data_IF_958765531980
#
_entry.id   IF_958765531980
#
_cell.length_a   1.000
_cell.length_b   1.000
_cell.length_c   1.000
_cell.angle_alpha   90.00
_cell.angle_beta   90.00
_cell.angle_gamma   90.00
#
_symmetry.space_group_name_H-M   'P 1'
#
loop_
_entity.id
_entity.type
_entity.pdbx_description
1 polymer ?
#
# COMPACT_ATOMS: atom_id res chain seq x y z
N UNK A 1 -5.49 12.92 -2.23
CA UNK A 1 -4.70 11.72 -1.21
C UNK A 1 -4.05 10.81 -1.98
N UNK A 2 -4.27 9.87 -2.73
CA UNK A 2 -3.09 9.44 -3.23
C UNK A 2 -1.60 9.75 -3.69
N UNK A 3 -1.71 10.74 -3.60
CA UNK A 3 -0.16 11.57 -4.16
C UNK A 3 0.55 11.56 -2.92
N UNK A 4 -0.10 12.09 -1.78
CA UNK A 4 0.60 12.09 -0.68
C UNK A 4 0.99 10.64 -0.10
N UNK A 5 0.17 9.45 -0.48
CA UNK A 5 0.49 8.15 -0.39
C UNK A 5 1.68 7.23 -0.86
N UNK A 6 1.81 7.73 -2.39
CA UNK A 6 2.68 7.66 -3.36
C UNK A 6 4.10 8.38 -2.59
N UNK A 7 4.12 9.66 -1.94
CA UNK A 7 4.97 10.25 -2.01
C UNK A 7 5.60 9.03 -0.53
N UNK A 8 5.22 9.60 0.39
CA UNK A 8 5.32 8.94 1.45
C UNK A 8 5.80 7.07 1.46
N UNK A 9 5.85 6.53 0.64
CA UNK A 9 5.67 5.27 -0.27
C UNK A 9 6.82 5.10 -0.28
N UNK A 10 7.18 6.09 -1.35
CA UNK A 10 8.57 6.31 -2.47
C UNK A 10 9.53 7.04 -1.00
N UNK A 11 9.45 7.89 0.15
CA UNK A 11 10.26 8.08 0.78
C UNK A 11 11.12 6.38 1.90
N UNK A 12 10.50 5.34 1.36
CA UNK A 12 11.15 4.17 2.21
C UNK A 12 11.62 3.95 1.36
N UNK A 13 12.48 4.31 -0.01
CA UNK A 13 12.99 3.54 -1.00
C UNK A 13 12.85 2.04 -1.15
N UNK A 14 11.82 1.66 -1.02
CA UNK A 14 11.44 0.24 -1.29
C UNK A 14 10.74 0.76 -2.71
N UNK A 15 10.75 -0.37 -3.91
CA UNK A 15 10.01 0.43 -4.93
C UNK A 15 8.58 -0.03 -4.80
N UNK A 16 7.83 0.93 -5.62
CA UNK A 16 5.63 0.42 -5.51
C UNK A 16 5.41 1.06 -6.30
N UNK A 17 4.75 0.40 -6.87
CA UNK A 17 3.89 0.50 -7.85
C UNK A 17 2.52 1.08 -7.32
N UNK A 18 1.27 1.63 -8.92
CA UNK A 18 0.02 1.67 -8.21
C UNK A 18 -0.58 0.29 -9.03
N UNK A 19 -1.21 0.18 -8.78
CA UNK A 19 -2.06 -1.17 -8.74
C UNK A 19 -1.47 -2.26 -9.17
N UNK A 20 -0.02 -2.23 -9.86
CA UNK A 20 0.17 -3.72 -10.55
C UNK A 20 1.94 -3.27 -11.06
N UNK A 21 2.42 -4.03 -10.80
CA UNK A 21 3.72 -3.86 -11.81
C UNK A 21 3.76 -4.88 -13.08
N UNK A 22 4.52 -3.96 -14.54
CA UNK A 22 4.17 -4.94 -15.37
C UNK A 22 5.26 -6.09 -15.37
N UNK A 23 6.05 -5.51 -14.90
CA UNK A 23 7.26 -6.81 -14.46
C UNK A 23 7.97 -6.06 -12.85
N UNK A 24 7.68 -7.30 -12.21
CA UNK A 24 7.86 -6.63 -10.48
C UNK A 24 9.51 -6.99 -10.76
N UNK A 25 9.50 -6.29 -9.93
CA UNK A 25 11.63 -6.52 -9.48
C UNK A 25 11.73 -7.49 -8.49
N UNK A 26 13.26 -8.04 -8.85
CA UNK A 26 13.08 -9.28 -8.54
C UNK A 26 13.71 -9.62 -7.00
N UNK A 27 14.06 -7.98 -6.36
CA UNK A 27 13.96 -7.48 -4.88
C UNK A 27 12.77 -7.66 -3.96
N UNK A 28 12.79 -6.91 -3.38
CA UNK A 28 11.46 -6.48 -2.45
C UNK A 28 10.75 -5.45 -3.09
N UNK A 29 9.37 -5.66 -3.42
CA UNK A 29 8.67 -4.53 -3.85
C UNK A 29 7.44 -4.28 -3.58
N UNK A 30 6.62 -3.54 -3.36
CA UNK A 30 5.47 -3.36 -3.00
C UNK A 30 4.24 -2.59 -4.36
N UNK A 31 3.19 -2.49 -3.98
CA UNK A 31 1.91 -1.92 -4.54
C UNK A 31 1.05 -1.09 -3.83
N UNK A 32 0.52 0.08 -4.34
CA UNK A 32 -0.74 0.41 -3.76
C UNK A 32 -1.87 0.30 -4.16
N UNK A 33 -2.88 0.04 -3.59
CA UNK A 33 -3.79 -0.42 -4.51
C UNK A 33 -5.28 0.44 -4.20
N UNK A 34 -5.90 1.38 -4.73
CA UNK A 34 -7.43 1.82 -4.26
C UNK A 34 -8.41 0.65 -4.21
N UNK A 35 -8.91 0.99 -3.44
CA UNK A 35 -10.19 -0.20 -3.68
C UNK A 35 -11.76 1.06 -3.90
N UNK A 36 -12.23 -0.37 -4.94
CA UNK A 36 -13.95 0.49 -4.87
C UNK A 36 -13.67 2.13 -6.24
N UNK A 37 -12.99 1.54 -6.99
CA UNK A 37 -12.87 2.92 -8.06
C UNK A 37 -14.29 3.17 -8.29
N UNK A 38 -15.31 1.79 -8.58
CA UNK A 38 -16.73 2.18 -8.45
C UNK A 38 -17.28 3.56 -7.80
N UNK A 39 -16.65 3.74 -6.61
CA UNK A 39 -17.04 4.82 -5.96
C UNK A 39 -16.76 5.78 -6.36
N UNK A 40 -16.04 6.46 -7.44
CA UNK A 40 -15.94 7.74 -7.94
C UNK A 40 -16.62 8.05 -8.71
N UNK A 41 -17.70 6.87 -9.44
CA UNK A 41 -18.35 7.64 -10.48
C UNK A 41 -19.61 7.66 -9.76
N UNK A 42 -19.97 7.24 -8.61
CA UNK A 42 -21.45 6.70 -8.25
C UNK A 42 -22.04 8.49 -7.75
N UNK A 43 -21.31 9.21 -7.15
CA UNK A 43 -21.77 10.31 -7.11
C UNK A 43 -20.89 11.12 -6.81
N UNK A 44 -20.55 12.12 -7.76
CA UNK A 44 -20.20 12.95 -7.73
C UNK A 44 -19.66 14.51 -7.04
N UNK A 45 -21.47 14.55 -6.24
CA UNK A 45 -21.04 15.94 -5.40
C UNK A 45 -21.17 15.89 -4.40
N UNK A 46 -20.50 14.55 -3.48
CA UNK A 46 -19.57 14.60 -2.73
C UNK A 46 -18.17 14.65 -2.52
N UNK A 47 -17.67 15.74 -2.40
CA UNK A 47 -16.44 15.88 -2.34
C UNK A 47 -15.17 15.39 -1.57
N UNK A 48 -16.22 14.75 -0.49
CA UNK A 48 -15.25 14.37 0.68
C UNK A 48 -15.33 12.68 0.39
N UNK A 49 -15.38 12.04 -0.49
CA UNK A 49 -15.45 10.71 -0.76
C UNK A 49 -14.37 10.30 0.48
N UNK A 50 -14.58 8.91 1.25
CA UNK A 50 -13.28 8.26 1.69
C UNK A 50 -12.68 7.84 0.58
N UNK A 51 -11.29 7.26 0.33
CA UNK A 51 -10.70 6.53 -0.13
C UNK A 51 -10.30 5.16 0.76
N UNK A 52 -10.66 4.26 0.50
CA UNK A 52 -9.91 2.95 0.70
C UNK A 52 -9.52 2.18 0.07
N UNK A 53 -8.36 1.27 0.59
CA UNK A 53 -7.35 0.30 -0.33
C UNK A 53 -6.12 -0.34 0.67
N UNK A 54 -5.34 -0.65 -0.33
CA UNK A 54 -4.43 -1.80 -0.17
C UNK A 54 -3.05 -1.57 0.00
N UNK A 55 -2.10 -1.32 0.46
CA UNK A 55 -0.63 -1.08 0.82
C UNK A 55 -0.23 -2.79 1.12
N UNK A 56 0.67 -3.51 -0.41
CA UNK A 56 1.39 -4.65 -0.14
C UNK A 56 2.70 -4.79 -0.16
N UNK A 57 3.49 -5.43 0.43
CA UNK A 57 4.87 -5.52 0.09
C UNK A 57 5.27 -6.85 0.28
N UNK A 58 6.34 -7.33 -0.30
CA UNK A 58 6.80 -8.65 -0.82
C UNK A 58 8.38 -8.18 -0.83
N UNK A 59 8.66 -9.28 0.09
CA UNK A 59 10.55 -10.28 0.38
C UNK A 59 10.49 -10.93 0.77
N UNK A 60 11.76 -11.23 0.62
CA UNK A 60 11.65 -12.57 0.60
C UNK A 60 12.67 -12.92 1.99
N UNK A 61 13.02 -11.82 2.90
CA UNK A 61 13.92 -11.98 4.09
C UNK A 61 12.35 -11.35 5.39
N UNK A 62 13.11 -11.22 6.05
CA UNK A 62 11.72 -11.43 7.16
C UNK A 62 10.79 -9.66 7.28
N UNK A 63 11.95 -9.39 6.50
CA UNK A 63 10.69 -7.95 6.46
C UNK A 63 10.91 -6.97 7.66
N UNK A 64 11.55 -7.61 8.24
CA UNK A 64 11.05 -6.56 9.46
C UNK A 64 11.64 -5.19 9.89
N UNK A 65 12.80 -4.88 9.10
CA UNK A 65 12.90 -3.24 8.90
C UNK A 65 11.93 -2.54 8.17
N UNK A 66 11.80 -3.24 6.77
CA UNK A 66 11.19 -2.52 6.33
C UNK A 66 9.50 -2.09 6.56
N UNK A 67 9.00 -3.25 7.06
CA UNK A 67 7.80 -2.90 7.91
C UNK A 67 7.83 -1.61 8.56
N UNK A 68 8.72 -1.64 9.63
CA UNK A 68 8.54 -0.49 10.56
C UNK A 68 8.78 1.00 9.82
N UNK A 69 9.67 0.79 8.53
CA UNK A 69 9.55 1.98 7.50
C UNK A 69 8.37 2.34 6.97
N UNK A 70 7.65 1.05 6.51
CA UNK A 70 6.32 1.43 5.76
C UNK A 70 5.58 2.12 6.79
N UNK A 71 5.32 1.23 7.92
CA UNK A 71 4.53 1.63 9.00
C UNK A 71 4.64 3.30 9.37
N UNK A 72 5.94 3.40 9.51
CA UNK A 72 6.25 5.08 9.64
C UNK A 72 5.93 5.95 8.31
N UNK A 73 6.03 5.60 7.15
CA UNK A 73 5.48 6.19 6.24
C UNK A 73 4.36 6.75 6.25
N UNK A 74 3.24 5.65 6.74
CA UNK A 74 1.94 5.49 6.12
C UNK A 74 1.45 6.44 7.69
N UNK A 75 1.75 6.87 8.79
CA UNK A 75 1.80 7.46 9.48
C UNK A 75 1.99 8.91 9.66
N UNK A 76 2.86 8.90 8.34
CA UNK A 76 3.30 10.46 8.03
C UNK A 76 2.01 11.11 7.19
N UNK A 77 1.05 9.98 6.87
CA UNK A 77 0.45 10.63 5.85
C UNK A 77 -1.28 11.30 6.75
N UNK A 78 -1.58 12.47 6.55
CA UNK A 78 -2.62 13.15 7.68
C UNK A 78 -3.72 12.74 6.86
N UNK A 79 -4.47 12.48 8.14
CA UNK A 79 -5.62 11.60 7.42
C UNK A 79 -6.05 10.38 6.56
N UNK A 80 -4.89 9.90 6.92
CA UNK A 80 -5.10 8.51 6.44
C UNK A 80 -5.04 7.51 7.81
N UNK A 81 -5.90 6.45 7.93
CA UNK A 81 -6.28 4.93 9.14
C UNK A 81 -5.88 4.13 8.37
N UNK A 82 -4.90 3.16 9.16
CA UNK A 82 -4.31 2.04 8.70
C UNK A 82 -4.27 0.79 9.44
N UNK A 83 -4.28 -0.18 9.07
CA UNK A 83 -3.85 -1.10 9.90
C UNK A 83 -3.19 -2.70 9.09
N UNK A 84 -2.64 -3.17 9.41
CA UNK A 84 -2.18 -4.45 8.83
C UNK A 84 -3.21 -5.51 9.56
N UNK A 85 -3.35 -6.11 7.62
CA UNK A 85 -4.24 -7.05 7.96
C UNK A 85 -4.03 -8.52 7.80
N UNK A 86 -2.89 -8.04 7.15
CA UNK A 86 -1.81 -10.12 7.14
C UNK A 86 -0.93 -9.92 6.68
N UNK A 87 -0.05 -11.26 6.90
CA UNK A 87 1.41 -11.62 6.75
C UNK A 87 1.21 -12.97 6.15
N UNK A 88 1.52 -13.06 5.13
CA UNK A 88 1.00 -14.42 4.59
C UNK A 88 2.70 -14.70 3.42
N UNK A 89 2.90 -16.12 3.52
CA UNK A 89 4.04 -16.78 3.10
C UNK A 89 3.61 -17.49 1.86
N UNK A 90 3.66 -17.09 0.46
CA UNK A 90 3.34 -17.57 -0.60
C UNK A 90 4.49 -18.46 -1.39
N UNK A 91 3.65 -19.83 -1.24
CA UNK A 91 4.89 -20.64 -1.14
C UNK A 91 5.10 -20.63 -2.49
N UNK A 92 4.74 -20.34 -3.78
CA UNK A 92 5.01 -20.40 -5.75
C UNK A 92 5.91 -19.74 -5.22
N UNK A 93 5.91 -18.47 -5.03
CA UNK A 93 7.11 -17.42 -5.04
C UNK A 93 8.20 -17.11 -4.12
N UNK A 94 8.29 -17.75 -2.97
CA UNK A 94 9.15 -17.46 -2.10
C UNK A 94 8.98 -16.37 -1.21
N UNK A 95 7.99 -15.47 -1.72
CA UNK A 95 8.01 -14.61 -0.57
C UNK A 95 6.70 -14.13 0.39
N UNK A 96 7.27 -13.50 1.26
CA UNK A 96 6.55 -13.09 2.48
C UNK A 96 5.53 -12.34 2.26
N UNK A 97 4.26 -11.90 1.81
CA UNK A 97 3.45 -10.78 1.74
C UNK A 97 3.04 -10.28 2.71
N UNK A 98 3.24 -8.68 3.07
CA UNK A 98 2.04 -8.17 3.83
C UNK A 98 1.28 -7.23 3.24
N UNK A 99 0.33 -7.38 4.16
CA UNK A 99 -0.71 -6.43 3.44
C UNK A 99 -1.54 -5.74 4.62
N UNK A 100 -1.32 -4.36 4.24
CA UNK A 100 -1.98 -3.23 5.13
C UNK A 100 -3.33 -2.50 4.56
N UNK A 101 -4.30 -2.01 5.04
CA UNK A 101 -5.81 -1.90 4.66
C UNK A 101 -5.46 -0.75 5.03
N UNK A 102 -6.14 0.35 4.09
CA UNK A 102 -6.24 1.94 4.75
C UNK A 102 -7.26 2.38 4.04
N UNK A 103 -7.60 3.87 4.88
CA UNK A 103 -8.64 4.50 4.60
C UNK A 103 -8.50 5.70 4.66
N UNK A 104 -8.95 6.81 4.17
CA UNK A 104 -8.68 7.99 4.08
C UNK A 104 -9.51 9.17 3.88
N UNK A 105 -10.01 9.95 4.42
CA UNK A 105 -10.90 10.78 4.36
C UNK A 105 -10.85 12.33 3.28
#
# INVERSE_FOLDING_TARGET
>A
MLEQLKAALDSTRIPFAFAAWSEAPSGDYGVYTPDGANDLEADDTHAEKAIAGTVDYFTRSDGGTAKALIETALDTVEGLAWQLNSVQYENDSGYLHFEWAFEAA
#
